data_IF_141641493890
#
_entry.id   IF_141641493890
#
_cell.length_a   1.000
_cell.length_b   1.000
_cell.length_c   1.000
_cell.angle_alpha   90.00
_cell.angle_beta   90.00
_cell.angle_gamma   90.00
#
_symmetry.space_group_name_H-M   'P 1'
#
loop_
_entity.id
_entity.type
_entity.pdbx_description
1 polymer ?
#
# COMPACT_ATOMS: atom_id res chain seq x y z
N UNK A 1 -0.23 -27.61 3.77
CA UNK A 1 -1.28 -27.35 3.15
C UNK A 1 -0.89 -26.06 3.28
N UNK A 2 -1.68 -25.12 1.62
CA UNK A 2 -1.30 -23.79 1.11
C UNK A 2 -2.53 -23.13 2.54
N UNK A 3 -1.48 -22.22 3.13
CA UNK A 3 -2.46 -21.03 4.00
C UNK A 3 -3.80 -20.27 3.22
N UNK A 4 -4.42 -20.39 3.94
CA UNK A 4 -5.84 -19.98 3.95
C UNK A 4 -5.70 -18.12 4.04
N UNK A 5 -5.52 -17.41 2.82
CA UNK A 5 -5.64 -15.81 3.08
C UNK A 5 -7.28 -15.60 3.33
N UNK A 6 -6.81 -15.00 5.04
CA UNK A 6 -8.28 -13.99 4.99
C UNK A 6 -8.17 -12.89 5.42
N UNK A 7 -9.34 -11.60 5.29
CA UNK A 7 -9.07 -10.39 5.53
C UNK A 7 -10.17 -9.59 5.78
N UNK A 8 -10.89 -8.40 6.39
CA UNK A 8 -11.92 -8.02 5.86
C UNK A 8 -11.96 -7.03 4.57
N UNK A 9 -13.45 -7.06 3.90
CA UNK A 9 -13.38 -6.27 2.71
C UNK A 9 -14.64 -5.59 2.92
N UNK A 10 -14.16 -4.58 2.71
CA UNK A 10 -16.03 -3.27 2.95
C UNK A 10 -16.65 -3.84 4.44
N UNK A 11 -15.95 -4.34 5.19
CA UNK A 11 -16.46 -4.93 6.77
C UNK A 11 -17.06 -6.32 6.37
N UNK A 12 -17.15 -6.96 6.09
CA UNK A 12 -17.31 -8.40 5.58
C UNK A 12 -15.94 -9.20 5.77
N UNK A 13 -15.89 -10.53 6.49
CA UNK A 13 -14.73 -11.05 6.15
C UNK A 13 -14.77 -11.48 4.54
N UNK A 14 -13.70 -12.21 4.06
CA UNK A 14 -13.11 -12.30 3.02
C UNK A 14 -12.01 -13.68 3.41
N UNK A 15 -12.24 -14.81 2.43
CA UNK A 15 -11.58 -15.80 2.87
C UNK A 15 -11.04 -16.30 1.51
N UNK A 16 -10.38 -15.71 0.58
CA UNK A 16 -10.53 -16.45 -0.81
C UNK A 16 -9.42 -17.69 -0.98
N UNK A 17 -9.91 -18.41 -2.12
CA UNK A 17 -8.88 -19.12 -2.69
C UNK A 17 -7.65 -18.80 -3.84
N UNK A 18 -6.39 -18.40 -2.83
CA UNK A 18 -5.83 -18.27 -3.91
C UNK A 18 -4.74 -18.97 -5.19
N UNK A 19 -5.25 -18.77 -5.94
CA UNK A 19 -4.88 -20.08 -6.98
C UNK A 19 -3.50 -19.41 -8.09
N UNK A 20 -3.89 -17.56 -8.10
CA UNK A 20 -2.76 -17.00 -8.79
C UNK A 20 -2.03 -16.67 -7.25
N UNK A 21 -0.81 -16.57 -7.18
CA UNK A 21 -0.19 -15.64 -5.62
C UNK A 21 0.52 -14.51 -6.55
N UNK A 22 0.64 -14.30 -7.29
CA UNK A 22 0.59 -12.74 -8.21
C UNK A 22 -0.48 -12.11 -8.44
N UNK A 23 -1.75 -12.75 -8.99
CA UNK A 23 -3.42 -11.92 -8.72
C UNK A 23 -3.10 -10.49 -8.20
N UNK A 24 -3.34 -9.46 -8.64
CA UNK A 24 -3.26 -8.50 -8.30
C UNK A 24 -4.88 -8.12 -7.31
N UNK A 25 -4.70 -7.26 -6.66
CA UNK A 25 -5.88 -6.46 -5.67
C UNK A 25 -7.45 -6.22 -6.46
N UNK A 26 -6.39 -5.20 -7.38
CA UNK A 26 -7.19 -5.08 -8.62
C UNK A 26 -8.31 -5.69 -9.55
N UNK A 27 -7.69 -6.81 -9.88
CA UNK A 27 -7.94 -7.79 -10.41
C UNK A 27 -8.90 -8.93 -9.72
N UNK A 28 -8.69 -9.03 -8.50
CA UNK A 28 -9.39 -10.18 -7.85
C UNK A 28 -10.64 -8.77 -7.27
N UNK A 29 -10.75 -7.74 -6.77
CA UNK A 29 -11.73 -6.84 -6.65
C UNK A 29 -13.03 -7.08 -7.95
N UNK A 30 -12.60 -6.51 -9.22
CA UNK A 30 -13.02 -6.40 -10.38
C UNK A 30 -13.68 -7.64 -10.74
N UNK A 31 -13.30 -9.10 -11.11
CA UNK A 31 -13.49 -9.95 -11.77
C UNK A 31 -13.60 -10.74 -10.89
N UNK A 32 -13.64 -11.41 -9.57
CA UNK A 32 -13.97 -11.99 -8.43
C UNK A 32 -14.81 -11.67 -7.62
N UNK A 33 -14.69 -10.52 -7.22
CA UNK A 33 -15.57 -9.86 -6.09
C UNK A 33 -16.53 -8.49 -6.88
N UNK A 34 -16.51 -8.49 -8.10
CA UNK A 34 -18.19 -7.63 -8.95
C UNK A 34 -17.37 -6.14 -8.17
N UNK A 35 -16.83 -5.84 -7.43
CA UNK A 35 -16.66 -4.26 -6.90
C UNK A 35 -15.81 -4.00 -7.88
N UNK A 36 -16.31 -3.04 -9.02
CA UNK A 36 -16.25 -2.57 -10.23
C UNK A 36 -15.54 -1.09 -10.10
N UNK A 37 -16.15 -0.17 -8.92
CA UNK A 37 -15.71 0.75 -8.38
C UNK A 37 -13.98 1.70 -8.79
N UNK A 38 -13.41 0.15 -8.25
CA UNK A 38 -12.32 0.68 -8.06
C UNK A 38 -11.46 0.32 -9.63
N UNK A 39 -10.81 1.15 -10.70
CA UNK A 39 -10.50 1.35 -11.66
C UNK A 39 -9.51 0.40 -12.17
N UNK A 40 -8.65 0.18 -13.09
CA UNK A 40 -7.55 0.19 -13.85
C UNK A 40 -7.53 1.39 -15.04
N UNK A 41 -6.28 2.65 -14.76
CA UNK A 41 -5.99 3.80 -15.78
C UNK A 41 -5.26 2.91 -16.04
N UNK A 42 -3.92 2.97 -15.32
CA UNK A 42 -2.35 2.93 -15.92
C UNK A 42 -2.05 1.22 -15.72
N UNK A 43 -2.22 0.82 -14.46
CA UNK A 43 -1.26 -0.98 -14.45
C UNK A 43 -0.02 -0.18 -14.15
N UNK A 44 0.58 0.57 -13.86
CA UNK A 44 2.08 0.44 -12.60
C UNK A 44 1.90 1.82 -11.53
N UNK A 45 0.88 2.25 -10.90
CA UNK A 45 0.79 2.82 -9.96
C UNK A 45 0.92 4.38 -10.11
N UNK A 46 1.09 5.04 -11.17
CA UNK A 46 0.87 6.45 -11.43
C UNK A 46 -0.03 7.59 -10.93
N UNK A 47 -1.58 6.48 -11.88
CA UNK A 47 -2.76 7.46 -12.05
C UNK A 47 -3.72 7.61 -10.58
N UNK A 48 -3.43 6.44 -9.95
CA UNK A 48 -3.97 6.68 -8.84
C UNK A 48 -6.00 6.61 -8.79
N UNK A 49 -6.14 6.04 -9.87
CA UNK A 49 -7.66 5.39 -10.25
C UNK A 49 -8.30 4.22 -9.25
N UNK A 50 -6.95 3.07 -9.27
CA UNK A 50 -6.98 2.39 -8.48
C UNK A 50 -7.21 2.50 -7.06
N UNK A 51 -6.41 3.63 -6.68
CA UNK A 51 -6.76 4.02 -5.03
C UNK A 51 -7.77 2.88 -4.03
N UNK A 52 -6.97 2.15 -3.24
CA UNK A 52 -8.07 1.28 -2.24
C UNK A 52 -7.35 2.06 -0.97
N UNK A 53 -8.11 1.42 0.23
CA UNK A 53 -7.42 2.04 1.28
C UNK A 53 -7.25 0.34 2.19
N UNK A 54 -6.17 0.59 3.64
CA UNK A 54 -5.85 -0.95 3.71
C UNK A 54 -5.00 -0.40 5.24
N UNK A 55 -6.18 -0.76 5.83
CA UNK A 55 -5.94 -0.77 7.61
C UNK A 55 -4.90 -2.26 8.09
N UNK A 56 -3.80 -1.82 8.61
CA UNK A 56 -3.61 -3.02 9.28
C UNK A 56 -3.34 -2.57 10.88
N UNK A 57 -2.87 -3.97 11.80
CA UNK A 57 -2.80 -3.52 13.31
C UNK A 57 -1.25 -3.46 13.65
N UNK A 58 -0.75 -1.63 13.67
CA UNK A 58 0.57 -1.56 14.37
C UNK A 58 0.48 -0.64 15.49
N UNK A 59 1.35 -1.26 16.29
CA UNK A 59 1.36 -1.19 17.91
C UNK A 59 -0.04 -1.14 18.63
N UNK A 60 -0.61 -2.40 18.09
CA UNK A 60 -2.24 -2.16 19.05
C UNK A 60 -3.07 -1.40 18.33
N UNK A 61 -2.93 -0.56 17.48
CA UNK A 61 -3.97 0.68 16.65
C UNK A 61 -4.04 0.60 14.99
N UNK A 62 -5.17 0.71 14.21
CA UNK A 62 -5.52 0.60 13.24
C UNK A 62 -4.57 1.46 12.28
N UNK A 63 -4.05 1.56 11.27
CA UNK A 63 -3.21 2.48 10.73
C UNK A 63 -3.57 2.19 9.36
N UNK A 64 -4.39 3.19 8.35
CA UNK A 64 -5.00 3.32 7.18
C UNK A 64 -4.21 3.78 6.77
N UNK A 65 -3.69 3.39 5.02
CA UNK A 65 -3.08 3.69 4.06
C UNK A 65 -3.66 3.64 2.65
N UNK A 66 -3.80 4.69 2.14
CA UNK A 66 -4.46 4.80 0.73
C UNK A 66 -2.91 4.34 -0.21
N UNK A 67 -3.16 2.94 -0.85
CA UNK A 67 -2.19 2.06 -1.55
C UNK A 67 -2.90 1.44 -3.33
N UNK A 68 -2.13 1.76 -3.96
CA UNK A 68 -2.45 1.26 -5.86
C UNK A 68 -2.82 -0.45 -5.68
N UNK A 69 -4.32 -0.58 -5.59
CA UNK A 69 -4.13 -2.07 -6.03
C UNK A 69 -3.88 -2.63 -7.17
N UNK A 70 -3.35 -2.05 -8.32
CA UNK A 70 -2.78 -2.49 -9.62
C UNK A 70 -1.35 -3.27 -9.75
N UNK A 71 -0.72 -2.74 -8.35
CA UNK A 71 0.75 -3.09 -8.44
C UNK A 71 0.74 -3.81 -6.90
N UNK A 72 -0.61 -4.25 -5.88
CA UNK A 72 -0.72 -4.97 -5.22
C UNK A 72 -0.82 -6.60 -5.06
N UNK A 73 -0.11 -7.79 -4.49
CA UNK A 73 -0.79 -8.73 -4.92
C UNK A 73 -1.85 -9.19 -3.52
N UNK A 74 -2.56 -10.05 -4.45
CA UNK A 74 -3.85 -10.63 -3.30
C UNK A 74 -2.93 -11.35 -1.77
N UNK A 75 -2.16 -11.98 -1.84
CA UNK A 75 -1.27 -12.33 -0.44
C UNK A 75 -1.35 -11.28 0.40
N UNK A 76 -0.85 -9.69 -0.26
CA UNK A 76 -0.36 -8.82 0.95
C UNK A 76 -1.67 -8.48 1.76
N UNK A 77 -2.76 -8.59 1.77
CA UNK A 77 -4.10 -8.41 2.64
C UNK A 77 -4.44 -9.15 3.57
N UNK A 78 -3.35 -10.46 3.74
CA UNK A 78 -3.88 -11.00 4.73
C UNK A 78 -3.49 -10.29 5.62
N UNK A 79 -4.85 -10.79 6.45
CA UNK A 79 -5.07 -9.98 8.66
C UNK A 79 -5.08 -8.43 8.26
N UNK A 80 -5.43 -7.87 6.95
CA UNK A 80 -5.95 -6.71 6.72
C UNK A 80 -7.99 -6.22 6.81
N UNK A 81 -7.70 -5.01 6.89
CA UNK A 81 -8.96 -4.31 6.89
C UNK A 81 -8.88 -3.85 5.14
N UNK A 82 -9.68 -3.85 4.52
CA UNK A 82 -9.60 -3.62 2.75
C UNK A 82 -11.38 -2.40 3.14
N UNK A 83 -10.94 -1.11 2.18
CA UNK A 83 -12.00 -0.07 1.65
C UNK A 83 -11.74 -0.31 0.38
N UNK A 84 -12.92 -0.17 -0.08
CA UNK A 84 -13.31 0.37 -1.70
C UNK A 84 -13.79 1.54 -1.81
N UNK A 85 -14.41 1.97 -2.70
CA UNK A 85 -15.24 3.02 -2.96
C UNK A 85 -16.67 2.76 -2.66
N UNK A 86 -16.95 1.56 -2.93
CA UNK A 86 -18.36 0.77 -2.15
C UNK A 86 -18.70 0.76 -1.07
N UNK A 87 -17.54 0.52 -0.37
CA UNK A 87 -17.69 0.33 0.95
C UNK A 87 -17.66 1.83 1.70
N UNK A 88 -17.22 3.25 1.47
CA UNK A 88 -17.00 4.53 1.74
C UNK A 88 -18.90 4.85 1.88
N UNK A 89 -19.39 4.88 2.67
CA UNK A 89 -20.74 5.68 2.87
C UNK A 89 -21.09 6.14 4.20
N UNK A 90 -22.08 6.89 3.50
CA UNK A 90 -22.42 7.50 5.54
C UNK A 90 -23.54 6.09 6.51
N UNK A 91 -23.57 6.28 7.53
CA UNK A 91 -24.68 5.44 8.45
C UNK A 91 -25.60 5.00 7.87
N UNK A 92 -26.35 6.34 7.24
CA UNK A 92 -27.71 6.17 6.83
C UNK A 92 -27.78 5.36 5.36
N UNK A 93 -26.83 4.42 4.92
CA UNK A 93 -26.38 4.27 3.62
C UNK A 93 -25.73 4.87 2.25
N UNK A 94 -26.88 6.58 2.66
CA UNK A 94 -26.18 7.49 1.60
C UNK A 94 -24.80 7.48 0.97
N UNK A 95 -24.58 8.91 0.39
CA UNK A 95 -23.25 9.06 0.26
C UNK A 95 -22.65 9.68 1.43
N UNK A 96 -20.89 8.99 1.14
CA UNK A 96 -20.07 9.72 2.62
C UNK A 96 -19.99 11.07 2.15
N UNK A 97 -19.88 12.42 3.21
CA UNK A 97 -19.13 13.45 2.78
C UNK A 97 -18.64 13.89 1.83
N UNK A 98 -17.36 13.16 1.81
CA UNK A 98 -16.42 12.88 0.63
C UNK A 98 -16.87 13.09 -0.79
N UNK A 99 -18.10 12.06 -0.84
CA UNK A 99 -18.65 11.66 -2.05
C UNK A 99 -19.90 12.91 -2.27
N UNK A 100 -20.09 13.19 -1.52
CA UNK A 100 -21.28 14.49 -1.42
C UNK A 100 -20.38 15.86 -2.03
N UNK A 101 -19.23 15.72 -1.48
CA UNK A 101 -18.68 17.06 -1.72
C UNK A 101 -18.24 17.00 -3.21
N UNK A 102 -17.58 15.79 -3.55
CA UNK A 102 -17.23 15.61 -5.15
C UNK A 102 -18.44 16.25 -6.34
N UNK A 103 -19.90 15.62 -5.52
CA UNK A 103 -20.94 16.23 -6.54
C UNK A 103 -20.93 17.73 -6.36
N UNK A 104 -21.29 17.98 -5.30
CA UNK A 104 -21.67 19.35 -5.16
C UNK A 104 -20.77 20.52 -5.27
N UNK A 105 -19.47 20.03 -5.71
CA UNK A 105 -18.66 21.26 -6.28
C UNK A 105 -17.55 20.84 -7.24
N UNK A 106 -18.67 20.24 -8.17
CA UNK A 106 -18.32 19.55 -9.04
C UNK A 106 -17.26 19.38 -9.44
N UNK A 107 -16.60 17.98 -8.49
CA UNK A 107 -15.64 17.71 -8.64
C UNK A 107 -15.07 16.33 -9.74
N UNK A 108 -16.24 15.71 -10.83
CA UNK A 108 -16.50 14.77 -11.27
C UNK A 108 -17.23 14.94 -12.53
N UNK A 109 -16.19 14.60 -13.71
CA UNK A 109 -16.86 15.04 -14.69
C UNK A 109 -17.07 13.52 -15.73
N UNK A 110 -16.30 13.10 -16.25
CA UNK A 110 -16.42 12.11 -16.50
C UNK A 110 -15.99 10.74 -15.62
N UNK A 111 -15.92 10.81 -14.21
CA UNK A 111 -16.17 9.95 -12.98
C UNK A 111 -15.33 8.55 -13.25
N UNK A 112 -14.37 8.41 -14.31
CA UNK A 112 -13.37 7.64 -14.08
C UNK A 112 -12.59 7.56 -13.37
N UNK A 113 -11.78 8.39 -12.95
CA UNK A 113 -10.81 8.55 -11.63
C UNK A 113 -11.17 9.15 -10.42
N UNK A 114 -12.50 9.58 -10.20
CA UNK A 114 -13.53 9.78 -8.84
C UNK A 114 -13.33 8.84 -8.25
N UNK A 115 -13.31 7.84 -8.04
CA UNK A 115 -13.46 6.88 -7.24
C UNK A 115 -11.86 6.58 -6.06
N UNK A 116 -11.02 6.82 -7.34
CA UNK A 116 -9.36 6.82 -6.22
C UNK A 116 -9.01 8.35 -5.80
N UNK A 117 -9.56 9.00 -6.26
CA UNK A 117 -9.64 10.86 -5.49
C UNK A 117 -10.56 10.23 -4.31
N UNK A 118 -11.85 9.79 -3.92
CA UNK A 118 -12.66 10.03 -2.44
C UNK A 118 -11.73 8.60 -2.06
N UNK A 119 -10.92 7.36 -2.41
CA UNK A 119 -10.57 6.84 -1.50
C UNK A 119 -8.56 7.37 -1.02
N UNK A 120 -8.39 8.43 -1.91
CA UNK A 120 -7.29 9.11 -1.16
C UNK A 120 -7.62 9.88 -0.04
N UNK A 121 -8.37 10.46 -0.57
CA UNK A 121 -9.00 11.54 0.90
C UNK A 121 -10.13 10.90 1.96
N UNK A 122 -10.23 9.74 1.74
CA UNK A 122 -10.55 9.02 2.89
C UNK A 122 -9.79 8.06 3.65
N UNK A 123 -8.85 7.90 3.09
CA UNK A 123 -7.50 6.87 3.76
C UNK A 123 -6.71 8.15 4.47
N UNK A 124 -6.76 9.61 4.44
CA UNK A 124 -6.69 10.60 4.84
C UNK A 124 -7.13 10.89 6.26
N UNK A 125 -8.60 10.83 6.07
CA UNK A 125 -8.98 11.45 6.79
C UNK A 125 -9.30 10.21 7.86
N UNK A 126 -9.21 9.25 7.98
CA UNK A 126 -9.21 7.97 8.76
C UNK A 126 -7.93 7.61 9.67
N UNK A 127 -7.00 8.98 9.27
CA UNK A 127 -5.88 9.17 10.06
C UNK A 127 -5.98 10.43 11.18
N UNK A 128 -7.04 11.07 10.62
CA UNK A 128 -7.15 12.66 11.54
C UNK A 128 -6.24 14.05 10.72
N UNK A 129 -6.42 13.42 9.66
CA UNK A 129 -5.04 14.56 8.42
C UNK A 129 -6.03 15.77 8.21
N UNK A 130 -5.67 17.05 8.19
CA UNK A 130 -5.80 18.13 7.98
C UNK A 130 -6.18 18.22 6.53
N UNK A 131 -7.29 18.70 6.28
CA UNK A 131 -8.04 19.10 4.88
C UNK A 131 -7.71 20.49 4.25
N UNK A 132 -6.50 21.12 5.24
CA UNK A 132 -5.92 22.66 4.17
C UNK A 132 -5.66 22.39 2.54
N UNK A 133 -5.65 23.24 1.87
CA UNK A 133 -5.64 23.35 0.28
C UNK A 133 -3.84 22.22 0.09
N UNK A 134 -3.02 23.49 0.65
CA UNK A 134 -1.75 22.46 0.37
C UNK A 134 -1.47 21.34 1.02
N UNK A 135 -1.68 20.43 2.30
CA UNK A 135 -2.15 19.08 2.26
C UNK A 135 -2.61 18.06 1.57
N UNK A 136 -3.96 18.90 0.76
CA UNK A 136 -4.72 18.12 -0.11
C UNK A 136 -3.88 18.21 -1.82
N UNK A 137 -3.00 18.93 -2.03
CA UNK A 137 -2.46 18.75 -3.11
C UNK A 137 -1.30 17.68 -3.44
N UNK A 138 -0.54 17.55 -1.70
CA UNK A 138 0.27 16.46 -1.80
C UNK A 138 -0.35 15.04 -1.54
N UNK A 139 -1.72 15.05 -0.83
CA UNK A 139 -2.37 13.81 -0.66
C UNK A 139 -2.94 13.42 -1.84
N UNK A 140 -3.40 14.48 -2.95
CA UNK A 140 -3.96 14.18 -4.44
C UNK A 140 -3.10 14.11 -5.49
N UNK A 141 -1.44 14.49 -4.93
CA UNK A 141 -0.63 14.49 -6.02
C UNK A 141 -0.31 13.15 -6.73
N UNK A 142 -0.66 11.74 -6.16
CA UNK A 142 -1.03 10.26 -6.87
C UNK A 142 -2.45 10.02 -7.30
N UNK A 143 -3.15 11.09 -8.23
CA UNK A 143 -4.41 10.75 -8.55
C UNK A 143 -4.56 11.71 -9.49
N UNK A 144 -4.72 11.62 -10.75
CA UNK A 144 -4.44 11.96 -12.51
C UNK A 144 -5.92 12.31 -13.00
N UNK A 145 -6.59 13.51 -12.96
CA UNK A 145 -7.35 13.41 -13.39
C UNK A 145 -7.33 14.43 -14.59
N UNK A 146 -7.74 14.04 -16.08
CA UNK A 146 -7.80 14.81 -17.28
C UNK A 146 -8.89 15.73 -17.07
N UNK A 147 -9.99 15.87 -16.95
CA UNK A 147 -11.09 16.61 -17.31
C UNK A 147 -11.65 17.60 -16.23
N UNK A 148 -11.53 17.73 -15.29
CA UNK A 148 -11.99 18.58 -14.54
C UNK A 148 -10.90 19.56 -13.71
N UNK A 149 -9.26 19.87 -14.09
CA UNK A 149 -8.78 20.68 -14.07
C UNK A 149 -7.92 20.70 -12.37
N UNK A 150 -8.49 20.21 -11.34
CA UNK A 150 -8.11 19.55 -9.98
C UNK A 150 -8.61 20.82 -8.99
N UNK A 151 -8.91 22.03 -9.93
CA UNK A 151 -9.61 23.35 -8.67
C UNK A 151 -11.04 22.64 -8.01
N UNK A 152 -11.94 22.56 -9.04
CA UNK A 152 -12.88 21.68 -8.51
C UNK A 152 -12.82 20.45 -7.12
N UNK A 153 -11.93 19.76 -7.36
CA UNK A 153 -11.67 18.37 -6.57
C UNK A 153 -10.90 18.93 -5.17
N UNK A 154 -10.14 19.93 -5.06
CA UNK A 154 -9.19 20.56 -4.43
C UNK A 154 -10.41 21.44 -3.15
N UNK A 155 -11.12 22.13 -3.97
CA UNK A 155 -12.65 22.58 -3.06
C UNK A 155 -13.53 21.46 -2.88
N UNK A 156 -13.63 20.42 -3.04
CA UNK A 156 -14.49 19.39 -2.67
C UNK A 156 -13.66 18.76 -1.83
N UNK A 157 -12.53 18.18 -1.69
CA UNK A 157 -11.60 18.16 -0.34
C UNK A 157 -11.94 19.17 0.76
N UNK A 158 -11.58 20.35 0.59
CA UNK A 158 -11.80 21.36 1.58
C UNK A 158 -13.13 21.39 2.29
N UNK A 159 -14.02 21.14 1.39
CA UNK A 159 -15.63 21.04 1.99
C UNK A 159 -15.53 19.61 2.88
N UNK A 160 -14.77 18.55 2.31
CA UNK A 160 -15.64 17.01 3.04
C UNK A 160 -15.40 17.11 3.91
N UNK A 161 -13.84 18.07 4.81
CA UNK A 161 -13.44 17.60 5.82
C UNK A 161 -14.29 17.67 7.35
N UNK A 162 -14.22 16.29 7.75
CA UNK A 162 -15.11 15.30 8.44
C UNK A 162 -14.09 14.12 9.31
N UNK A 163 -14.10 14.23 10.63
CA UNK A 163 -13.57 13.26 11.52
C UNK A 163 -13.65 11.87 10.85
N UNK A 164 -13.06 11.04 11.37
CA UNK A 164 -13.24 9.42 11.14
C UNK A 164 -14.54 9.19 11.73
N UNK A 165 -15.14 7.98 10.87
CA UNK A 165 -16.57 7.39 10.75
C UNK A 165 -16.69 6.09 11.44
N UNK A 166 -15.51 5.64 11.87
CA UNK A 166 -15.61 4.32 12.03
C UNK A 166 -15.11 3.83 13.52
N UNK A 167 -15.65 2.56 13.64
CA UNK A 167 -15.36 2.14 15.28
C UNK A 167 -13.81 1.26 15.51
N UNK A 168 -12.32 2.65 15.38
CA UNK A 168 -11.72 2.51 15.17
C UNK A 168 -10.90 0.35 16.36
N UNK A 169 -11.36 1.02 17.57
CA UNK A 169 -11.04 -0.25 18.34
C UNK A 169 -12.29 -1.22 18.05
N UNK A 170 -13.61 -1.55 17.78
CA UNK A 170 -13.56 -2.63 17.21
C UNK A 170 -13.34 -3.50 15.80
N UNK A 171 -12.45 -2.52 15.00
CA UNK A 171 -12.11 -3.40 13.54
C UNK A 171 -10.47 -3.20 14.54
N UNK A 172 -9.97 -2.92 15.03
CA UNK A 172 -8.69 -3.62 15.90
C UNK A 172 -8.61 -4.69 16.70
N UNK A 173 -10.09 -5.25 17.28
CA UNK A 173 -10.52 -6.29 18.00
C UNK A 173 -10.42 -7.40 16.83
N UNK A 174 -11.12 -7.23 15.38
CA UNK A 174 -11.67 -7.87 14.43
C UNK A 174 -10.14 -8.32 13.70
N UNK A 175 -8.99 -7.68 13.74
CA UNK A 175 -7.84 -7.59 12.75
C UNK A 175 -7.32 -8.10 14.06
N UNK A 176 -6.81 -8.47 15.20
CA UNK A 176 -6.51 -9.09 16.32
C UNK A 176 -7.17 -10.81 16.20
N UNK A 177 -8.24 -11.06 15.91
CA UNK A 177 -9.23 -12.53 16.14
C UNK A 177 -8.70 -13.17 14.58
N UNK A 178 -8.21 -12.36 13.40
CA UNK A 178 -7.62 -13.03 12.30
C UNK A 178 -6.30 -12.61 12.28
N UNK A 179 -5.51 -12.54 13.42
CA UNK A 179 -3.83 -11.95 13.41
C UNK A 179 -3.29 -13.41 13.06
N UNK A 180 -2.37 -14.19 11.96
CA UNK A 180 -1.90 -15.35 11.84
C UNK A 180 -0.63 -15.02 13.13
N UNK A 181 -0.45 -16.60 13.93
CA UNK A 181 1.29 -16.48 14.41
C UNK A 181 2.15 -17.89 13.38
N UNK A 182 2.11 -17.98 12.24
CA UNK A 182 2.43 -18.13 11.52
C UNK A 182 2.72 -17.94 10.35
N UNK A 183 4.14 -18.22 9.48
CA UNK A 183 4.09 -17.87 7.96
C UNK A 183 3.27 -17.94 7.42
N UNK A 184 2.92 -17.49 6.23
CA UNK A 184 1.42 -17.09 5.54
C UNK A 184 2.07 -17.84 4.33
N UNK A 185 2.12 -19.80 3.35
CA UNK A 185 2.71 -20.17 2.57
C UNK A 185 1.82 -20.99 1.63
N UNK A 186 0.89 -20.04 0.72
CA UNK A 186 0.67 -20.10 -0.53
C UNK A 186 1.21 -21.07 -1.73
N UNK A 187 0.64 -22.26 -1.87
CA UNK A 187 0.83 -22.70 -3.54
C UNK A 187 -0.30 -22.27 -4.34
N UNK A 188 0.58 -22.06 -5.75
CA UNK A 188 -0.60 -21.88 -6.92
C UNK A 188 -0.01 -22.08 -8.10
N UNK A 189 -0.54 -21.46 -9.23
CA UNK A 189 -0.16 -21.65 -10.70
C UNK A 189 -0.25 -21.13 -10.99
N UNK A 190 0.17 -20.68 -12.40
CA UNK A 190 0.98 -19.47 -13.28
C UNK A 190 -0.64 -20.11 -14.29
N UNK A 191 -1.65 -19.01 -14.10
CA UNK A 191 -3.02 -19.02 -15.19
C UNK A 191 -2.68 -19.75 -16.61
N UNK A 192 -1.83 -19.41 -17.25
CA UNK A 192 -1.42 -19.75 -18.59
C UNK A 192 -0.66 -21.04 -18.68
N UNK A 193 0.40 -21.18 -18.03
CA UNK A 193 0.83 -21.94 -18.24
C UNK A 193 0.64 -23.58 -17.12
N UNK A 194 -0.04 -23.55 -16.26
CA UNK A 194 -0.03 -23.96 -15.03
C UNK A 194 1.11 -24.48 -14.70
N UNK A 195 2.20 -24.17 -14.47
CA UNK A 195 3.48 -24.17 -13.77
C UNK A 195 3.22 -24.02 -12.36
N UNK A 196 4.21 -24.44 -11.44
CA UNK A 196 4.13 -23.83 -10.35
C UNK A 196 4.12 -22.97 -9.76
N UNK A 197 3.39 -22.24 -8.97
CA UNK A 197 4.26 -20.81 -7.82
C UNK A 197 4.31 -20.97 -6.52
N UNK A 198 4.91 -20.36 -5.99
CA UNK A 198 4.59 -19.99 -4.84
C UNK A 198 4.79 -18.59 -3.85
N UNK A 199 4.32 -18.70 -3.04
CA UNK A 199 4.35 -17.04 -1.64
C UNK A 199 4.15 -17.35 -0.42
N UNK A 200 5.40 -16.92 -0.05
CA UNK A 200 6.02 -17.24 1.34
C UNK A 200 5.93 -15.76 2.10
N UNK A 201 5.29 -15.61 2.79
CA UNK A 201 5.00 -14.12 4.22
C UNK A 201 5.59 -14.55 5.35
N UNK A 202 6.99 -14.41 5.32
CA UNK A 202 8.09 -14.63 6.44
C UNK A 202 7.79 -13.41 7.92
N UNK A 203 7.80 -13.52 8.67
CA UNK A 203 7.52 -12.52 10.01
C UNK A 203 8.39 -12.11 10.78
N UNK A 204 9.85 -12.88 10.53
CA UNK A 204 11.11 -12.50 11.11
C UNK A 204 12.23 -12.34 9.98
N UNK A 205 13.15 -11.75 10.33
CA UNK A 205 14.36 -11.71 9.73
C UNK A 205 15.07 -13.01 9.66
N UNK A 206 15.00 -14.09 10.84
CA UNK A 206 14.70 -15.27 10.77
C UNK A 206 14.85 -16.48 9.80
N UNK A 207 12.93 -16.20 9.62
CA UNK A 207 12.60 -17.23 9.19
C UNK A 207 12.70 -16.44 7.38
N UNK A 208 12.96 -15.16 7.11
CA UNK A 208 13.21 -14.57 5.68
C UNK A 208 14.24 -15.33 5.37
N UNK A 209 15.75 -15.62 6.31
CA UNK A 209 17.03 -15.43 5.91
C UNK A 209 16.63 -17.09 5.51
N UNK A 210 15.80 -17.77 6.33
CA UNK A 210 15.79 -19.42 6.35
C UNK A 210 15.29 -20.06 4.64
N UNK A 211 14.09 -19.17 4.60
CA UNK A 211 13.45 -18.94 3.40
C UNK A 211 14.45 -18.71 1.63
N UNK A 212 14.99 -18.23 2.34
CA UNK A 212 15.95 -17.43 1.22
C UNK A 212 17.12 -18.53 0.76
N UNK A 213 17.39 -19.25 2.10
CA UNK A 213 18.57 -20.13 1.84
C UNK A 213 17.77 -21.54 1.04
N UNK A 214 16.25 -22.09 1.48
CA UNK A 214 16.23 -22.63 1.09
C UNK A 214 15.41 -22.99 -0.62
N UNK A 215 15.28 -21.15 -0.91
CA UNK A 215 14.83 -21.09 -2.35
C UNK A 215 15.96 -19.35 -3.02
N UNK A 216 16.96 -19.51 -3.18
CA UNK A 216 17.74 -18.52 -3.37
C UNK A 216 17.63 -17.55 -4.93
N UNK A 217 16.92 -18.71 -6.05
CA UNK A 217 15.89 -17.77 -6.49
C UNK A 217 14.80 -17.02 -5.96
N UNK A 218 14.49 -16.97 -5.52
CA UNK A 218 13.41 -16.25 -4.85
C UNK A 218 13.49 -14.86 -4.70
N UNK A 219 11.92 -14.59 -5.72
CA UNK A 219 11.95 -13.37 -5.50
C UNK A 219 11.61 -11.97 -4.32
N UNK A 220 12.50 -11.45 -3.64
CA UNK A 220 12.24 -10.95 -2.17
C UNK A 220 10.68 -9.72 -2.81
N UNK A 221 10.18 -9.88 -2.14
CA UNK A 221 9.28 -8.25 -2.18
C UNK A 221 8.78 -7.73 -0.93
N UNK A 222 9.04 -6.47 -1.06
CA UNK A 222 8.52 -5.15 -0.19
C UNK A 222 7.03 -5.30 -0.50
N UNK A 223 6.70 -3.66 -0.84
CA UNK A 223 6.12 -2.86 -0.97
C UNK A 223 5.16 -3.03 -2.47
N UNK A 224 5.83 -4.00 -3.03
CA UNK A 224 5.37 -4.24 -4.19
C UNK A 224 5.46 -2.81 -5.54
N UNK A 225 6.61 -1.85 -4.88
CA UNK A 225 6.09 -0.50 -5.85
C UNK A 225 6.93 -0.95 -7.06
N UNK A 226 7.94 -1.61 -6.90
CA UNK A 226 8.57 -2.12 -8.45
C UNK A 226 8.50 -3.36 -9.42
N UNK A 227 8.55 -4.43 -7.84
CA UNK A 227 8.29 -6.09 -8.69
C UNK A 227 6.74 -6.02 -8.99
N UNK A 228 5.52 -5.51 -8.49
CA UNK A 228 4.12 -5.46 -8.93
C UNK A 228 4.74 -5.25 -10.63
N UNK A 229 5.44 -3.88 -11.38
CA UNK A 229 5.43 -3.55 -12.65
C UNK A 229 6.49 -4.73 -12.82
N UNK A 230 6.73 -5.65 -12.66
CA UNK A 230 7.76 -6.69 -13.69
C UNK A 230 6.53 -7.73 -13.87
N UNK A 231 5.19 -7.67 -13.03
CA UNK A 231 4.28 -8.93 -13.48
C UNK A 231 3.38 -7.62 -14.76
N UNK A 232 2.77 -6.74 -13.88
CA UNK A 232 1.68 -5.67 -14.62
C UNK A 232 1.86 -5.21 -16.64
N UNK A 233 3.36 -4.91 -16.11
CA UNK A 233 3.94 -4.15 -17.44
C UNK A 233 4.92 -4.80 -18.16
N UNK A 234 5.79 -5.57 -17.32
CA UNK A 234 6.97 -6.63 -17.74
C UNK A 234 6.08 -7.69 -18.32
N UNK A 235 4.80 -8.46 -18.08
CA UNK A 235 4.41 -9.51 -18.16
C UNK A 235 5.19 -11.25 -17.84
N UNK A 236 6.15 -10.33 -16.58
CA UNK A 236 6.65 -11.54 -16.24
C UNK A 236 6.37 -12.31 -14.91
N UNK A 237 6.85 -13.59 -15.14
CA UNK A 237 6.01 -14.55 -14.21
C UNK A 237 7.03 -14.73 -13.92
N UNK A 238 6.74 -14.75 -11.68
CA UNK A 238 7.36 -14.84 -10.75
C UNK A 238 7.11 -16.37 -9.90
N UNK A 239 7.67 -17.01 -10.37
CA UNK A 239 7.66 -18.61 -9.64
C UNK A 239 7.72 -19.12 -8.33
N UNK A 240 8.45 -17.98 -7.62
CA UNK A 240 8.42 -17.82 -5.84
C UNK A 240 8.75 -16.75 -5.60
N UNK A 241 8.06 -15.90 -4.68
CA UNK A 241 8.13 -14.91 -3.94
C UNK A 241 7.84 -14.99 -2.40
N UNK A 242 9.09 -14.49 -1.98
CA UNK A 242 9.01 -14.13 -0.76
C UNK A 242 9.55 -12.66 0.01
N UNK A 243 8.02 -12.11 0.96
CA UNK A 243 7.25 -11.47 1.55
C UNK A 243 7.85 -10.60 2.61
N UNK A 244 8.39 -9.34 2.52
CA UNK A 244 8.68 -8.68 3.93
C UNK A 244 7.62 -7.74 4.57
N UNK A 245 6.14 -7.88 4.09
CA UNK A 245 5.79 -7.15 4.53
C UNK A 245 5.16 -7.53 5.72
N UNK A 246 5.20 -8.33 6.73
CA UNK A 246 5.35 -9.11 7.68
C UNK A 246 6.34 -9.29 8.65
N UNK A 247 7.49 -9.02 8.04
CA UNK A 247 8.68 -9.25 8.64
C UNK A 247 8.95 -8.06 10.17
N UNK A 248 8.92 -7.84 11.07
CA UNK A 248 8.96 -6.62 11.82
C UNK A 248 10.00 -6.60 12.69
N UNK A 249 10.64 -7.16 12.20
CA UNK A 249 12.22 -6.52 12.76
C UNK A 249 12.81 -5.46 11.66
N UNK A 250 12.92 -5.82 10.48
CA UNK A 250 13.08 -5.44 9.50
C UNK A 250 12.03 -3.63 9.14
N UNK A 251 11.17 -3.76 9.79
CA UNK A 251 10.25 -2.36 9.79
C UNK A 251 9.90 -1.62 10.98
N UNK A 252 11.02 -1.68 11.51
CA UNK A 252 11.69 -0.19 12.60
C UNK A 252 12.66 0.72 12.07
N UNK A 253 12.41 1.57 12.94
CA UNK A 253 13.19 2.77 13.32
C UNK A 253 13.46 3.00 14.57
N UNK A 254 15.48 2.95 14.50
CA UNK A 254 15.80 3.33 15.47
C UNK A 254 16.83 4.39 15.72
N UNK A 255 16.61 5.50 16.45
CA UNK A 255 17.18 6.86 16.57
C UNK A 255 18.27 6.49 17.77
N UNK A 256 19.66 6.38 17.88
CA UNK A 256 20.56 6.59 19.09
C UNK A 256 21.53 8.13 18.54
N UNK A 257 22.14 8.03 19.81
CA UNK A 257 22.61 9.52 19.56
C UNK A 257 24.17 9.59 18.49
N UNK A 258 24.78 8.53 17.63
CA UNK A 258 25.26 8.44 17.03
C UNK A 258 24.46 8.35 15.67
N UNK A 259 23.12 7.22 15.36
CA UNK A 259 23.40 6.94 14.44
C UNK A 259 21.65 6.84 14.15
N UNK A 260 21.18 6.87 13.18
CA UNK A 260 19.49 6.41 12.77
C UNK A 260 19.66 5.06 11.65
N UNK A 261 19.68 3.83 12.58
CA UNK A 261 18.92 2.90 11.96
C UNK A 261 18.07 2.33 11.21
N UNK A 262 17.73 2.39 10.30
CA UNK A 262 16.59 2.49 9.04
C UNK A 262 16.01 0.61 8.70
N UNK A 263 15.03 -0.19 8.81
CA UNK A 263 14.90 -1.48 8.90
C UNK A 263 14.87 -1.40 7.26
N UNK A 264 15.11 -2.44 6.45
CA UNK A 264 14.96 -2.32 5.30
C UNK A 264 13.46 -2.57 4.44
N UNK A 265 12.81 -2.81 5.65
CA UNK A 265 11.26 -2.94 5.47
C UNK A 265 9.94 -1.65 5.93
N UNK A 266 11.04 -0.61 6.53
CA UNK A 266 10.34 0.66 6.52
C UNK A 266 10.21 1.58 5.46
N UNK A 267 8.43 1.59 5.65
CA UNK A 267 7.87 2.76 4.29
C UNK A 267 8.71 4.06 4.00
N UNK A 268 8.57 4.74 2.89
CA UNK A 268 9.00 6.16 2.96
C UNK A 268 8.20 6.92 3.99
N UNK A 269 6.60 6.39 3.71
CA UNK A 269 5.74 7.25 5.11
C UNK A 269 6.43 7.48 5.81
N UNK A 270 6.57 6.15 6.78
CA UNK A 270 6.75 6.07 7.92
C UNK A 270 8.17 7.03 8.57
N UNK A 271 9.35 6.71 7.35
CA UNK A 271 10.73 7.51 7.88
C UNK A 271 10.60 8.79 7.11
N UNK A 272 9.55 9.27 6.52
CA UNK A 272 9.60 10.81 5.89
C UNK A 272 10.02 11.67 6.61
N UNK A 273 9.01 11.57 7.87
CA UNK A 273 8.77 12.64 9.23
C UNK A 273 10.49 13.09 10.01
N UNK A 274 10.81 11.34 10.43
CA UNK A 274 12.01 11.44 10.87
C UNK A 274 13.13 11.99 10.20
N UNK A 275 13.37 11.69 9.25
CA UNK A 275 14.45 11.93 8.15
C UNK A 275 14.07 13.75 7.94
N UNK A 276 13.27 14.53 7.24
CA UNK A 276 12.74 15.53 7.25
C UNK A 276 13.45 16.34 8.54
N UNK A 277 13.20 16.05 9.91
CA UNK A 277 13.54 16.28 10.93
C UNK A 277 14.74 16.76 11.02
N UNK A 278 15.99 15.79 10.70
CA UNK A 278 17.18 15.87 10.77
C UNK A 278 17.84 16.84 9.39
N UNK A 279 17.50 16.12 8.51
CA UNK A 279 17.88 16.66 7.13
C UNK A 279 16.70 16.87 6.23
N UNK A 280 16.14 18.33 6.29
CA UNK A 280 15.10 18.99 5.81
C UNK A 280 15.17 18.88 4.10
N UNK A 281 16.07 19.62 3.71
CA UNK A 281 16.36 18.88 2.19
C UNK A 281 15.90 17.24 1.69
N UNK A 282 16.29 16.55 2.55
CA UNK A 282 15.98 15.17 2.51
C UNK A 282 14.63 14.46 2.35
N UNK A 283 13.76 15.55 3.22
CA UNK A 283 12.35 15.17 3.38
C UNK A 283 12.11 16.06 2.19
N UNK A 284 12.50 17.23 1.72
CA UNK A 284 11.77 17.79 0.56
C UNK A 284 11.77 16.60 -1.01
N UNK A 285 12.96 16.13 -0.57
CA UNK A 285 13.17 15.02 -1.91
C UNK A 285 11.51 13.99 -1.59
N UNK A 286 11.75 13.45 -0.16
CA UNK A 286 10.89 12.20 0.01
C UNK A 286 9.40 12.81 0.04
N UNK A 287 8.98 14.21 -0.10
CA UNK A 287 7.64 15.02 -0.91
C UNK A 287 7.52 14.52 -1.55
N UNK A 288 8.12 14.58 -2.67
CA UNK A 288 8.13 14.52 -4.71
C UNK A 288 8.78 13.07 -4.46
N UNK A 289 9.01 12.25 -4.13
CA UNK A 289 9.30 10.78 -3.93
C UNK A 289 7.72 10.04 -4.39
N UNK A 290 7.59 9.68 -5.69
CA UNK A 290 5.77 9.42 -5.61
C UNK A 290 4.94 9.97 -5.72
N UNK A 291 3.83 8.83 -5.24
CA UNK A 291 2.39 9.51 -5.00
C UNK A 291 2.91 9.18 -3.50
N UNK A 292 1.64 9.59 -2.24
CA UNK A 292 1.40 8.96 -1.27
C UNK A 292 1.25 7.52 -1.39
N UNK A 293 0.50 7.16 -2.61
CA UNK A 293 0.09 5.73 -2.28
C UNK A 293 1.71 4.81 -2.86
N UNK A 294 2.24 5.11 -3.23
CA UNK A 294 3.64 4.83 -3.44
C UNK A 294 4.19 4.63 -2.25
N UNK A 295 4.44 5.95 -1.32
CA UNK A 295 5.72 5.86 -0.45
C UNK A 295 4.87 5.30 0.89
N UNK A 296 3.60 4.86 0.35
CA UNK A 296 2.82 4.36 1.85
C UNK A 296 3.10 2.54 1.37
N UNK A 297 3.20 2.33 0.10
CA UNK A 297 3.67 0.54 -0.08
C UNK A 297 5.26 0.36 0.05
N UNK A 298 5.88 1.52 -1.12
CA UNK A 298 7.96 1.09 -1.09
C UNK A 298 8.32 1.49 0.31
N UNK A 299 9.45 0.79 0.44
CA UNK A 299 10.29 1.15 1.15
C UNK A 299 11.92 0.82 1.00
N UNK A 300 12.25 1.98 1.95
CA UNK A 300 13.68 2.18 1.70
C UNK A 300 14.63 1.29 1.18
N UNK A 301 14.42 -0.12 2.05
CA UNK A 301 15.45 -1.32 1.43
C UNK A 301 15.05 -1.43 0.05
N UNK A 302 13.98 -1.77 -0.14
CA UNK A 302 13.33 -2.15 -1.71
C UNK A 302 14.08 -1.15 -2.71
N UNK A 303 14.12 0.09 -2.32
CA UNK A 303 14.20 0.78 -3.56
C UNK A 303 16.00 1.01 -3.62
N UNK A 304 16.96 0.53 -2.20
CA UNK A 304 18.47 0.64 -2.58
C UNK A 304 18.56 -1.13 -3.17
N UNK A 305 17.86 -1.87 -3.10
CA UNK A 305 18.02 -3.57 -3.47
C UNK A 305 17.59 -3.36 -5.18
N UNK A 306 16.54 -2.10 -5.47
CA UNK A 306 16.13 -2.38 -7.16
C UNK A 306 17.22 -1.44 -7.92
N UNK A 307 17.88 -0.84 -7.00
CA UNK A 307 19.35 -0.34 -7.46
C UNK A 307 18.93 0.96 -8.87
N UNK A 308 17.42 1.44 -8.93
CA UNK A 308 17.11 2.23 -10.49
C UNK A 308 18.14 3.50 -10.48
N UNK A 309 19.07 4.26 -11.44
CA UNK A 309 19.88 5.06 -11.43
C UNK A 309 19.16 6.65 -11.24
N UNK A 310 17.83 6.49 -11.08
CA UNK A 310 17.10 7.36 -10.80
C UNK A 310 16.55 7.73 -9.62
N UNK A 311 16.88 6.38 -8.76
CA UNK A 311 16.22 6.42 -7.32
C UNK A 311 16.40 7.59 -6.20
N UNK A 312 15.50 8.52 -5.74
CA UNK A 312 16.11 9.46 -5.37
C UNK A 312 16.47 9.77 -3.43
N UNK A 313 16.18 8.43 -2.91
CA UNK A 313 16.55 8.40 -1.81
C UNK A 313 18.05 7.82 -1.73
N UNK A 314 18.87 7.07 -2.84
CA UNK A 314 20.02 6.65 -3.12
C UNK A 314 21.46 7.47 -2.89
N UNK A 315 20.94 8.80 -3.62
CA UNK A 315 21.83 10.44 -3.80
C UNK A 315 22.02 10.76 -2.58
N UNK A 316 21.31 10.98 -1.29
CA UNK A 316 20.68 11.48 -0.07
C UNK A 316 21.58 10.59 0.71
N UNK A 317 21.76 9.49 0.93
CA UNK A 317 22.11 8.63 1.67
C UNK A 317 23.73 8.31 1.42
N UNK A 318 24.10 8.23 0.28
CA UNK A 318 25.42 8.15 -0.10
C UNK A 318 26.56 9.19 0.49
N UNK A 319 25.31 10.69 -0.10
CA UNK A 319 26.58 11.70 0.36
C UNK A 319 26.22 11.66 1.95
N UNK A 320 25.34 11.20 2.53
CA UNK A 320 25.37 11.00 4.14
C UNK A 320 26.32 10.07 4.93
N UNK A 321 26.68 9.40 3.91
CA UNK A 321 27.91 8.10 4.14
C UNK A 321 27.28 6.96 4.53
N UNK A 322 26.20 7.13 5.01
CA UNK A 322 25.19 5.73 5.09
C UNK A 322 25.70 4.29 5.03
N UNK A 323 25.75 3.56 5.96
CA UNK A 323 26.41 2.48 6.00
C UNK A 323 25.19 0.88 5.70
N UNK A 324 25.38 0.25 4.64
CA UNK A 324 24.75 -0.78 4.77
C UNK A 324 24.66 -2.07 5.34
N UNK A 325 23.72 -2.87 6.39
CA UNK A 325 24.08 -3.94 7.36
C UNK A 325 23.49 -4.95 6.20
N UNK A 326 24.43 -6.06 5.95
CA UNK A 326 23.79 -7.44 5.00
C UNK A 326 23.91 -8.33 6.32
N UNK A 327 22.53 -9.20 5.98
CA UNK A 327 22.90 -10.62 6.33
C UNK A 327 22.82 -11.32 5.69
N UNK A 328 23.34 -12.55 5.75
CA UNK A 328 23.34 -14.14 4.94
C UNK A 328 22.11 -14.41 5.30
N UNK A 329 20.98 -15.17 4.57
CA UNK A 329 20.23 -15.77 4.56
C UNK A 329 19.09 -15.49 3.33
#
# INVERSE_FOLDING_TARGET
MSGRLRFYLNGGLCEPQVTDPTRTVLDFLRYEQGLTGTKEGCGEGDCGACTIVVGRLEGGRVRYRAVNACILFLPELDGCDVLTVEGVRSPDGGLHPIQEAMVDCHGSQCGFCTPGFVMSLYGWQLNGGDFSRQVLKDVLAGNLCRCTGYGPILAAGERAAAGPDRDMAAIAAQLEAIARDEMLDIEGACPVTGAPMRYQMSRSADELAACLEAAPEAVVLAGGTDVGLWVTKQHRRLDHVISLTRVADLAEVQETAEAIAIGAGVRYADVAPLLARHYPDFGEILRRLGSVQIRNSGTIGGNIANGSPIGDSMPPLIALGATLVLRKG
#
